data_IF_983196626621
#
_entry.id   IF_983196626621
#
_cell.length_a   1.000
_cell.length_b   1.000
_cell.length_c   1.000
_cell.angle_alpha   90.00
_cell.angle_beta   90.00
_cell.angle_gamma   90.00
#
_symmetry.space_group_name_H-M   'P 1'
#
loop_
_entity.id
_entity.type
_entity.pdbx_description
1 polymer ?
#
# COMPACT_ATOMS: atom_id res chain seq x y z
N UNK A 1 -1.95 8.23 -2.89
CA UNK A 1 -0.93 7.26 -1.70
C UNK A 1 -1.12 7.14 -0.52
N UNK A 2 -1.41 6.10 0.49
CA UNK A 2 -2.35 6.05 1.58
C UNK A 2 -1.42 5.56 2.46
N UNK A 3 -1.39 6.15 3.32
CA UNK A 3 -0.56 5.48 4.68
C UNK A 3 -1.53 5.24 5.91
N UNK A 4 -1.48 3.69 5.76
CA UNK A 4 -2.30 2.78 7.08
C UNK A 4 -1.13 3.04 8.11
N UNK A 5 -1.62 3.73 8.98
CA UNK A 5 -0.72 3.96 10.33
C UNK A 5 -1.40 3.12 11.61
N UNK A 6 -1.30 1.67 11.70
CA UNK A 6 -1.42 1.12 12.54
C UNK A 6 -0.55 1.42 13.79
N UNK A 7 -0.43 2.83 14.57
CA UNK A 7 0.48 2.93 15.64
C UNK A 7 -1.03 2.34 17.03
N UNK A 8 0.08 1.92 17.63
CA UNK A 8 -0.62 1.67 18.98
C UNK A 8 -1.57 3.06 19.24
N UNK A 9 -2.83 2.60 19.86
CA UNK A 9 -3.47 3.75 20.38
C UNK A 9 -3.80 4.45 21.75
N UNK A 10 -3.44 5.60 21.54
CA UNK A 10 -3.37 6.41 22.10
C UNK A 10 -4.79 7.19 22.43
N UNK A 11 -5.44 6.89 23.77
CA UNK A 11 -7.35 7.39 23.24
C UNK A 11 -7.05 9.31 23.00
N UNK A 12 -6.29 9.93 23.73
CA UNK A 12 -5.85 11.38 23.39
C UNK A 12 -5.77 11.58 21.72
N UNK A 13 -5.21 10.46 20.51
CA UNK A 13 -5.16 10.61 19.53
C UNK A 13 -6.70 10.65 18.33
N UNK A 14 -7.42 9.51 19.55
CA UNK A 14 -8.82 9.42 18.84
C UNK A 14 -9.80 10.75 18.90
N UNK A 15 -9.89 11.42 20.05
CA UNK A 15 -10.20 12.53 20.33
C UNK A 15 -9.80 13.38 19.36
N UNK A 16 -8.53 13.67 19.35
CA UNK A 16 -8.47 14.77 17.97
C UNK A 16 -8.85 14.21 16.62
N UNK A 17 -8.44 13.35 16.40
CA UNK A 17 -8.89 12.68 14.96
C UNK A 17 -10.22 12.76 14.74
N UNK A 18 -11.07 12.82 16.05
CA UNK A 18 -12.69 12.51 15.44
C UNK A 18 -12.94 13.89 15.64
N UNK A 19 -12.49 14.96 16.13
CA UNK A 19 -12.25 16.47 16.01
C UNK A 19 -12.41 16.93 14.68
N UNK A 20 -11.57 16.47 14.33
CA UNK A 20 -10.74 17.00 13.16
C UNK A 20 -12.33 17.02 11.71
N UNK A 21 -12.65 15.75 12.15
CA UNK A 21 -13.82 14.74 11.14
C UNK A 21 -15.69 15.87 11.78
N UNK A 22 -15.71 16.53 12.63
CA UNK A 22 -16.78 17.67 12.94
C UNK A 22 -17.01 18.05 11.18
N UNK A 23 -18.28 17.56 10.85
CA UNK A 23 -18.77 18.50 9.60
C UNK A 23 -18.67 17.05 8.50
N UNK A 24 -17.63 16.25 8.80
CA UNK A 24 -17.50 14.94 7.49
C UNK A 24 -18.77 14.43 7.31
N UNK A 25 -18.97 14.25 5.85
CA UNK A 25 -19.53 13.59 4.78
C UNK A 25 -19.91 12.22 5.35
N UNK A 26 -21.11 11.48 6.08
CA UNK A 26 -21.25 10.21 6.05
C UNK A 26 -21.50 9.40 5.19
N UNK A 27 -20.78 8.61 4.96
CA UNK A 27 -20.92 7.15 3.89
C UNK A 27 -21.47 5.66 4.32
N UNK A 28 -22.59 5.67 3.68
CA UNK A 28 -23.08 4.11 4.87
C UNK A 28 -22.50 3.27 3.73
N UNK A 29 -21.43 2.13 3.86
CA UNK A 29 -21.03 1.15 2.58
C UNK A 29 -22.17 0.06 2.63
N UNK A 30 -22.91 0.00 3.20
CA UNK A 30 -24.51 -0.65 2.68
C UNK A 30 -25.29 -0.23 2.15
N UNK A 31 -25.52 0.99 1.58
CA UNK A 31 -25.88 1.40 0.38
C UNK A 31 -25.20 2.68 -0.47
N UNK A 32 -23.82 2.78 -0.36
CA UNK A 32 -23.16 3.44 -1.06
C UNK A 32 -22.78 2.79 -2.58
N UNK A 33 -23.24 3.96 -3.80
CA UNK A 33 -23.72 3.41 -4.93
C UNK A 33 -21.82 3.52 -5.43
N UNK A 34 -21.09 3.83 -4.89
CA UNK A 34 -19.53 4.14 -5.91
C UNK A 34 -18.92 2.98 -5.84
N UNK A 35 -18.52 3.08 -7.45
CA UNK A 35 -18.40 1.75 -7.97
C UNK A 35 -17.56 0.88 -7.22
N UNK A 36 -16.96 1.03 -6.42
CA UNK A 36 -15.52 0.30 -5.90
C UNK A 36 -16.27 -0.55 -4.77
N UNK A 37 -17.12 0.20 -3.53
CA UNK A 37 -17.91 -0.01 -2.65
C UNK A 37 -19.31 -1.22 -3.53
N UNK A 38 -19.37 -1.23 -4.68
CA UNK A 38 -20.52 -1.66 -5.08
C UNK A 38 -20.17 -2.95 -5.34
N UNK A 39 -19.26 -2.89 -6.05
CA UNK A 39 -18.27 -4.05 -6.75
C UNK A 39 -17.37 -4.77 -5.62
N UNK A 40 -16.75 -4.53 -4.39
CA UNK A 40 -16.91 -5.77 -2.99
C UNK A 40 -18.00 -6.46 -2.26
N UNK A 41 -18.97 -5.54 -2.39
CA UNK A 41 -20.15 -5.79 -2.04
C UNK A 41 -21.32 -7.00 -2.54
N UNK A 42 -21.37 -6.50 -3.75
CA UNK A 42 -22.18 -7.31 -4.80
C UNK A 42 -21.31 -8.56 -5.83
N UNK A 43 -20.76 -7.97 -6.15
CA UNK A 43 -19.55 -8.68 -7.02
C UNK A 43 -18.34 -10.27 -6.82
N UNK A 44 -17.81 -9.40 -5.48
CA UNK A 44 -17.11 -10.41 -4.58
C UNK A 44 -17.94 -10.57 -3.51
N UNK A 45 -18.82 -10.35 -3.07
CA UNK A 45 -19.81 -10.73 -2.08
C UNK A 45 -19.20 -10.30 -0.53
N UNK A 46 -18.22 -9.51 -0.07
CA UNK A 46 -17.76 -9.35 1.09
C UNK A 46 -19.17 -8.31 1.76
N UNK A 47 -19.19 -9.31 3.12
CA UNK A 47 -20.38 -8.36 3.86
C UNK A 47 -20.62 -6.74 3.93
N UNK A 48 -21.38 -5.99 3.52
CA UNK A 48 -20.40 -4.39 3.81
C UNK A 48 -20.95 -4.22 5.27
N UNK A 49 -19.52 -3.53 5.95
CA UNK A 49 -19.33 -3.36 7.02
C UNK A 49 -20.55 -1.87 7.51
N UNK A 50 -20.95 -2.66 8.76
CA UNK A 50 -21.65 -1.89 9.80
C UNK A 50 -21.70 -0.14 10.11
N UNK A 51 -20.13 -0.22 10.19
CA UNK A 51 -19.70 1.05 10.63
C UNK A 51 -19.78 2.54 9.56
N UNK A 52 -20.25 3.15 9.49
CA UNK A 52 -20.30 4.90 8.83
C UNK A 52 -18.70 5.41 8.36
N UNK A 53 -18.62 5.54 7.23
CA UNK A 53 -17.30 6.08 7.29
C UNK A 53 -17.35 7.79 7.28
N UNK A 54 -16.12 8.39 7.60
CA UNK A 54 -16.83 9.88 7.82
C UNK A 54 -15.47 10.54 6.32
N UNK A 55 -16.21 10.91 5.85
CA UNK A 55 -15.18 11.78 4.57
C UNK A 55 -15.08 12.76 4.57
N UNK A 56 -13.82 13.74 4.58
CA UNK A 56 -14.15 14.68 4.46
C UNK A 56 -12.58 15.47 3.73
N UNK A 57 -13.07 16.51 3.18
CA UNK A 57 -11.88 17.21 2.15
C UNK A 57 -11.08 18.19 2.98
N UNK A 58 -9.60 18.06 2.59
CA UNK A 58 -8.86 18.99 3.42
C UNK A 58 -8.18 20.10 2.32
N UNK A 59 -7.50 21.54 2.54
CA UNK A 59 -6.81 22.59 2.22
C UNK A 59 -5.34 21.79 2.80
N UNK A 60 -4.90 21.55 1.76
CA UNK A 60 -3.36 20.87 2.15
C UNK A 60 -2.80 21.75 3.10
N UNK A 61 -2.93 23.04 3.04
CA UNK A 61 -2.05 23.86 4.25
C UNK A 61 -2.73 24.16 5.78
N UNK A 62 -4.24 23.69 5.34
CA UNK A 62 -4.88 23.91 6.66
C UNK A 62 -5.06 22.60 7.54
N UNK A 63 -4.48 21.34 7.29
CA UNK A 63 -4.02 20.18 7.83
C UNK A 63 -4.13 19.90 8.99
N UNK A 64 -5.40 19.66 9.85
CA UNK A 64 -5.06 19.55 11.26
C UNK A 64 -3.59 18.59 11.66
N UNK A 65 -3.12 18.64 12.91
CA UNK A 65 -1.87 18.72 13.46
C UNK A 65 -1.95 16.75 13.53
N UNK A 66 -3.63 16.13 13.95
CA UNK A 66 -3.30 14.79 14.02
C UNK A 66 -3.33 13.87 12.21
N UNK A 67 -3.66 14.89 11.27
CA UNK A 67 -3.27 14.48 10.08
C UNK A 67 -2.21 14.76 9.73
N UNK A 68 -1.22 15.16 9.83
CA UNK A 68 0.18 15.73 8.87
C UNK A 68 0.67 14.56 9.16
N UNK A 69 1.05 13.78 9.72
CA UNK A 69 1.83 12.49 9.59
C UNK A 69 1.53 11.59 8.06
N UNK A 70 0.07 11.43 8.00
CA UNK A 70 -0.50 10.66 7.39
C UNK A 70 -0.43 11.54 5.87
N UNK A 71 0.22 12.68 5.91
CA UNK A 71 0.11 13.29 4.53
C UNK A 71 2.00 13.62 4.42
N UNK A 72 2.68 12.99 5.61
CA UNK A 72 4.18 13.60 5.50
C UNK A 72 4.67 13.10 4.17
N UNK A 73 4.10 11.95 3.25
CA UNK A 73 5.23 11.99 2.40
C UNK A 73 4.24 12.59 1.05
N UNK A 74 5.13 12.75 -0.11
CA UNK A 74 4.91 13.82 -1.05
C UNK A 74 3.97 13.25 -2.02
N UNK A 75 2.66 13.93 -2.28
CA UNK A 75 1.78 12.89 -3.44
C UNK A 75 1.03 12.44 -2.38
N UNK A 76 0.69 12.51 -0.98
CA UNK A 76 0.06 11.93 -0.80
C UNK A 76 -1.75 12.92 -0.94
N UNK A 77 -2.82 11.91 -2.06
CA UNK A 77 -4.40 12.87 -2.28
C UNK A 77 -4.81 12.27 -1.29
N UNK A 78 -4.82 11.74 -0.60
CA UNK A 78 -6.36 10.76 -0.02
C UNK A 78 -5.36 9.84 1.46
N UNK A 79 -5.96 9.53 2.35
CA UNK A 79 -5.47 8.86 3.53
C UNK A 79 -7.02 7.99 4.01
N UNK A 80 -6.72 7.00 4.30
CA UNK A 80 -8.07 6.34 5.38
C UNK A 80 -7.22 5.90 6.46
N UNK A 81 -7.65 6.12 7.60
CA UNK A 81 -7.42 6.04 9.13
C UNK A 81 -8.25 5.08 9.41
N UNK A 82 -7.85 4.11 10.19
CA UNK A 82 -8.81 3.16 11.36
C UNK A 82 -9.86 2.74 10.24
N UNK A 83 -10.01 2.58 9.05
CA UNK A 83 -10.80 2.23 8.29
C UNK A 83 -11.99 3.29 8.30
N UNK A 84 -12.47 4.53 9.24
CA UNK A 84 -13.24 4.87 9.65
C UNK A 84 -13.50 6.24 8.94
N UNK A 85 -12.42 7.03 9.07
CA UNK A 85 -11.70 8.17 8.65
C UNK A 85 -11.33 8.48 6.96
N UNK A 86 -11.82 9.21 6.26
CA UNK A 86 -11.22 9.50 4.73
C UNK A 86 -10.84 11.04 5.01
N UNK A 87 -9.69 11.35 4.59
CA UNK A 87 -9.14 12.94 4.52
C UNK A 87 -8.58 12.83 3.15
N UNK A 88 -9.63 13.34 2.48
CA UNK A 88 -9.16 13.99 0.99
C UNK A 88 -8.43 15.31 1.02
N UNK A 89 -7.07 15.99 0.23
CA UNK A 89 -7.09 16.90 -0.42
C UNK A 89 -7.81 17.48 -1.84
N UNK A 90 -8.17 18.65 -0.96
CA UNK A 90 -8.86 19.41 -2.28
C UNK A 90 -7.83 19.64 -3.65
N UNK A 91 -8.83 18.71 -4.41
CA UNK A 91 -8.25 19.07 -5.83
C UNK A 91 -9.33 19.61 -6.95
N UNK A 92 -9.24 20.60 -8.04
CA UNK A 92 -9.82 21.11 -8.48
C UNK A 92 -10.73 20.16 -9.54
N UNK A 93 -10.10 19.15 -10.09
CA UNK A 93 -10.84 17.85 -10.85
C UNK A 93 -11.59 17.18 -10.28
N UNK A 94 -13.01 17.22 -10.41
CA UNK A 94 -13.89 16.39 -10.43
C UNK A 94 -13.61 14.92 -10.53
N UNK A 95 -12.78 14.32 -11.67
CA UNK A 95 -12.71 13.06 -11.83
C UNK A 95 -11.41 12.67 -11.45
N UNK A 96 -10.53 13.51 -10.58
CA UNK A 96 -9.55 12.96 -9.81
C UNK A 96 -10.14 12.96 -8.05
N UNK A 97 -10.48 13.43 -7.72
CA UNK A 97 -11.70 13.80 -6.46
C UNK A 97 -12.16 12.30 -6.26
N UNK A 98 -13.10 12.14 -7.41
CA UNK A 98 -13.98 10.61 -7.59
C UNK A 98 -12.80 9.20 -7.55
N UNK A 99 -11.62 9.62 -8.16
CA UNK A 99 -10.90 8.98 -8.03
C UNK A 99 -10.68 8.44 -7.17
N UNK A 100 -9.96 9.29 -5.95
CA UNK A 100 -9.66 9.25 -4.67
C UNK A 100 -9.97 8.72 -3.67
N UNK A 101 -11.47 8.98 -3.88
CA UNK A 101 -12.63 8.26 -3.08
C UNK A 101 -12.86 6.84 -3.25
N UNK A 102 -12.78 7.03 -4.17
CA UNK A 102 -12.96 5.06 -4.78
C UNK A 102 -11.87 4.63 -4.38
N UNK A 103 -10.53 4.65 -3.82
CA UNK A 103 -9.28 4.45 -3.67
C UNK A 103 -9.54 4.16 -2.27
N UNK A 104 -9.81 5.31 -1.70
CA UNK A 104 -9.78 5.10 0.22
C UNK A 104 -11.02 5.07 0.18
N UNK A 105 -12.28 4.52 -0.01
CA UNK A 105 -13.00 3.81 0.06
C UNK A 105 -12.96 2.31 0.17
N UNK A 106 -12.34 1.80 -1.18
CA UNK A 106 -11.58 0.39 -0.89
C UNK A 106 -10.90 0.02 0.48
N UNK A 107 -9.78 1.21 1.03
CA UNK A 107 -9.17 0.81 1.92
C UNK A 107 -10.04 0.65 3.38
N UNK A 108 -11.14 1.58 3.19
CA UNK A 108 -11.87 2.25 4.59
C UNK A 108 -12.64 0.52 4.12
N UNK A 109 -13.72 -0.24 3.67
CA UNK A 109 -14.01 -1.20 3.38
C UNK A 109 -13.64 -2.88 3.47
N UNK A 110 -12.02 -2.68 3.10
CA UNK A 110 -11.08 -3.94 3.83
C UNK A 110 -10.48 -4.09 5.43
N UNK A 111 -10.85 -2.78 5.63
CA UNK A 111 -10.15 -2.16 7.00
C UNK A 111 -11.20 -2.97 7.86
N UNK A 112 -12.75 -2.29 7.82
CA UNK A 112 -13.81 -2.82 8.50
C UNK A 112 -13.86 -3.77 8.74
N UNK A 113 -13.98 -5.03 7.43
CA UNK A 113 -14.52 -6.17 6.96
C UNK A 113 -13.65 -6.77 7.36
N UNK A 114 -12.43 -6.79 7.66
CA UNK A 114 -11.31 -7.98 8.20
C UNK A 114 -11.07 -7.62 9.65
N UNK A 115 -11.11 -8.98 9.68
CA UNK A 115 -11.05 -9.34 11.79
C UNK A 115 -9.29 -9.18 12.37
N UNK A 116 -8.56 -8.62 11.27
CA UNK A 116 -7.02 -8.14 11.03
C UNK A 116 -6.32 -7.53 10.48
N UNK A 117 -5.30 -6.52 11.06
CA UNK A 117 -4.62 -5.97 9.80
C UNK A 117 -4.16 -6.41 8.53
N UNK A 118 -4.14 -6.21 7.59
CA UNK A 118 -4.06 -6.83 6.32
C UNK A 118 -2.44 -6.29 5.51
N UNK A 119 -1.84 -6.95 4.84
CA UNK A 119 -0.41 -6.16 4.69
C UNK A 119 -0.61 -4.93 3.76
N UNK A 120 0.15 -4.59 3.75
CA UNK A 120 0.31 -2.69 2.60
C UNK A 120 0.09 -3.71 0.96
N UNK A 121 1.04 -4.39 0.82
CA UNK A 121 0.69 -4.86 -0.53
C UNK A 121 -0.76 -5.26 -1.12
N UNK A 122 -1.44 -5.86 -0.16
CA UNK A 122 -2.74 -6.10 -0.31
C UNK A 122 -3.52 -5.36 -0.59
N UNK A 123 -3.23 -4.13 0.46
CA UNK A 123 -4.49 -3.24 1.12
C UNK A 123 -3.75 -2.32 -0.37
N UNK A 124 -2.96 -1.89 -0.63
CA UNK A 124 -3.08 -0.73 -1.77
C UNK A 124 -3.00 -1.76 -3.06
N UNK A 125 -2.83 -2.60 -3.12
CA UNK A 125 -3.13 -3.72 -4.87
C UNK A 125 -4.43 -3.77 -4.69
N UNK A 126 -5.50 -3.95 -3.60
CA UNK A 126 -6.88 -3.62 -3.55
C UNK A 126 -7.21 -2.74 -3.65
N UNK A 127 -7.17 -1.41 -3.50
CA UNK A 127 -7.53 0.06 -3.78
C UNK A 127 -7.29 0.23 -5.05
N UNK A 128 -5.78 0.04 -5.67
CA UNK A 128 -5.63 0.38 -6.99
C UNK A 128 -6.64 -0.05 -8.14
N UNK A 129 -6.71 -1.61 -7.38
CA UNK A 129 -7.40 -2.74 -8.38
C UNK A 129 -8.71 -2.29 -8.47
N UNK A 130 -9.56 -2.04 -7.60
CA UNK A 130 -11.14 -1.46 -7.63
C UNK A 130 -11.53 -0.33 -7.67
N UNK A 131 -10.41 0.99 -7.90
CA UNK A 131 -10.58 1.70 -8.03
C UNK A 131 -10.28 2.16 -9.72
N UNK A 132 -8.82 2.19 -10.06
CA UNK A 132 -8.73 2.53 -11.34
C UNK A 132 -8.38 1.58 -11.98
N UNK A 133 -7.96 0.42 -11.88
CA UNK A 133 -7.27 -0.95 -12.71
C UNK A 133 -6.64 -0.79 -14.01
N UNK A 134 -5.78 0.87 -13.77
CA UNK A 134 -4.90 1.42 -14.55
C UNK A 134 -4.09 2.01 -14.01
N UNK A 135 -2.61 1.56 -14.68
CA UNK A 135 -0.89 2.60 -14.74
C UNK A 135 -0.93 3.73 -14.31
N UNK A 136 -1.48 4.76 -15.30
CA UNK A 136 -1.83 5.55 -15.79
C UNK A 136 -3.68 6.36 -16.17
N UNK A 137 -3.68 7.59 -15.01
CA UNK A 137 -4.95 8.19 -15.87
C UNK A 137 -4.49 10.13 -16.07
N UNK A 138 -5.52 10.00 -16.94
CA UNK A 138 -5.53 11.69 -17.24
C UNK A 138 -6.97 11.98 -16.86
N UNK A 139 -6.60 13.18 -15.42
CA UNK A 139 -8.06 13.92 -15.29
C UNK A 139 -7.72 15.20 -16.45
N UNK A 140 -8.65 15.01 -17.11
CA UNK A 140 -8.86 16.14 -17.42
C UNK A 140 -10.11 17.20 -17.60
N UNK A 141 -10.32 18.37 -17.80
CA UNK A 141 -11.65 19.55 -17.40
C UNK A 141 -11.92 20.30 -18.70
N UNK A 142 -12.94 20.13 -19.57
CA UNK A 142 -12.72 21.63 -20.17
C UNK A 142 -13.16 22.83 -20.37
N UNK A 143 -11.78 23.38 -21.00
CA UNK A 143 -11.84 25.17 -20.99
C UNK A 143 -13.13 25.66 -21.46
N UNK A 144 -14.07 26.39 -20.44
CA UNK A 144 -15.37 27.15 -20.65
C UNK A 144 -15.28 28.46 -21.97
N UNK A 145 -14.57 28.39 -21.53
CA UNK A 145 -14.02 29.68 -22.97
C UNK A 145 -13.49 28.98 -24.30
N UNK A 146 -12.78 28.24 -24.18
CA UNK A 146 -12.38 27.53 -25.45
C UNK A 146 -12.59 26.18 -25.26
N UNK A 147 -13.82 26.32 -27.06
CA UNK A 147 -14.17 24.69 -27.13
C UNK A 147 -12.95 24.03 -27.54
N UNK A 148 -13.27 22.71 -27.56
CA UNK A 148 -12.16 22.10 -27.37
C UNK A 148 -10.97 21.77 -27.13
N UNK A 149 -10.51 22.71 -26.17
CA UNK A 149 -9.56 22.16 -25.24
C UNK A 149 -9.51 21.70 -23.81
N UNK A 150 -9.24 21.24 -23.58
CA UNK A 150 -8.91 20.24 -21.93
C UNK A 150 -7.43 20.68 -21.46
N UNK A 151 -7.71 21.67 -20.06
CA UNK A 151 -6.65 21.07 -18.90
C UNK A 151 -6.93 20.04 -18.53
N UNK A 152 -5.66 19.47 -18.05
CA UNK A 152 -5.37 18.17 -17.33
C UNK A 152 -3.91 17.73 -16.46
N UNK A 153 -4.00 16.80 -15.97
CA UNK A 153 -3.15 16.33 -15.51
C UNK A 153 -2.97 14.69 -15.69
N UNK A 154 -2.16 14.26 -15.56
CA UNK A 154 -1.61 12.99 -16.36
C UNK A 154 -0.68 12.67 -14.86
N UNK A 155 -1.56 11.49 -14.33
CA UNK A 155 -0.92 10.55 -13.11
C UNK A 155 -0.89 9.45 -13.33
N UNK A 156 0.56 9.29 -13.15
CA UNK A 156 1.16 7.74 -13.13
C UNK A 156 1.43 7.35 -11.57
N UNK A 157 1.25 6.05 -11.11
CA UNK A 157 1.08 5.50 -10.40
C UNK A 157 2.61 4.77 -10.08
N UNK A 158 2.83 5.22 -8.65
CA UNK A 158 4.28 4.95 -8.34
C UNK A 158 4.61 3.38 -8.73
N UNK A 159 5.86 3.24 -8.97
CA UNK A 159 6.36 1.34 -9.40
C UNK A 159 5.95 0.59 -8.44
N UNK A 160 6.63 0.97 -7.13
CA UNK A 160 5.36 -0.10 -6.69
C UNK A 160 4.08 -0.25 -6.07
N UNK A 161 3.06 0.61 -6.76
CA UNK A 161 1.68 0.68 -6.87
C UNK A 161 1.95 -0.53 -7.98
N UNK A 162 2.37 0.02 -9.36
CA UNK A 162 1.99 -1.30 -10.10
C UNK A 162 2.27 -2.41 -9.93
N UNK A 163 3.69 -2.63 -9.39
CA UNK A 163 3.80 -4.26 -9.01
C UNK A 163 3.07 -4.90 -8.35
N UNK A 164 2.14 -4.51 -7.45
CA UNK A 164 0.78 -4.57 -7.00
C UNK A 164 -0.13 -5.23 -7.38
N UNK A 165 -0.40 -3.68 -8.57
CA UNK A 165 -1.66 -4.27 -9.53
C UNK A 165 -1.20 -5.19 -10.47
N UNK A 166 -0.25 -5.58 -11.24
CA UNK A 166 0.56 -6.03 -11.52
C UNK A 166 0.44 -7.53 -10.91
N UNK A 167 0.46 -7.79 -9.45
CA UNK A 167 0.34 -9.35 -8.53
C UNK A 167 -1.14 -9.27 -8.60
N UNK A 168 -1.96 -8.67 -9.11
CA UNK A 168 -3.35 -8.57 -8.95
C UNK A 168 -3.82 -9.38 -10.22
N UNK A 169 -3.38 -8.92 -11.24
CA UNK A 169 -3.84 -8.78 -12.20
C UNK A 169 -3.17 -10.15 -12.67
N UNK A 170 -2.20 -10.98 -12.82
CA UNK A 170 -1.28 -12.08 -12.57
C UNK A 170 -2.27 -12.91 -12.57
N UNK A 171 -2.70 -12.47 -10.48
CA UNK A 171 -3.50 -13.86 -10.17
C UNK A 171 -5.02 -14.22 -10.49
N UNK A 172 -5.78 -13.11 -11.12
CA UNK A 172 -6.65 -13.08 -11.62
C UNK A 172 -6.85 -13.94 -13.23
N UNK A 173 -5.98 -13.59 -13.69
CA UNK A 173 -5.92 -14.11 -15.48
C UNK A 173 -5.75 -15.26 -15.16
N UNK A 174 -4.85 -15.98 -14.17
CA UNK A 174 -4.57 -17.34 -13.94
C UNK A 174 -5.48 -17.95 -13.56
N UNK A 175 -6.36 -17.65 -12.38
CA UNK A 175 -7.26 -18.50 -11.83
C UNK A 175 -8.77 -17.84 -12.17
N UNK A 176 -8.95 -17.31 -13.06
CA UNK A 176 -10.21 -16.37 -13.49
C UNK A 176 -10.71 -15.38 -11.99
N UNK A 177 -11.94 -14.67 -13.07
CA UNK A 177 -12.20 -13.70 -12.06
C UNK A 177 -13.16 -14.79 -10.65
N UNK A 178 -14.00 -15.81 -10.92
CA UNK A 178 -14.58 -16.52 -10.12
C UNK A 178 -14.07 -16.65 -8.98
N UNK A 179 -12.67 -17.43 -9.37
CA UNK A 179 -11.64 -18.23 -8.13
C UNK A 179 -11.29 -16.80 -7.26
N UNK A 180 -10.81 -15.91 -8.46
CA UNK A 180 -10.24 -14.51 -7.58
C UNK A 180 -10.97 -13.73 -6.35
N UNK A 181 -12.35 -13.98 -6.60
CA UNK A 181 -12.99 -13.09 -6.00
C UNK A 181 -13.40 -13.83 -4.81
N UNK A 182 -13.79 -15.34 -4.87
CA UNK A 182 -13.86 -16.04 -3.90
C UNK A 182 -12.23 -16.09 -2.91
N UNK A 183 -10.85 -16.09 -3.41
CA UNK A 183 -9.74 -16.13 -2.44
C UNK A 183 -9.83 -14.94 -2.07
N UNK A 184 -9.83 -13.55 -2.51
CA UNK A 184 -10.26 -12.26 -1.88
C UNK A 184 -11.04 -11.81 -1.14
N UNK A 185 -12.25 -12.50 -1.06
CA UNK A 185 -13.17 -12.31 0.31
C UNK A 185 -12.58 -12.96 1.26
N UNK A 186 -12.40 -14.07 1.24
CA UNK A 186 -11.52 -15.22 2.26
C UNK A 186 -10.51 -14.36 2.83
N UNK A 187 -9.54 -14.11 1.90
CA UNK A 187 -8.08 -13.08 2.32
C UNK A 187 -8.51 -12.32 3.03
N UNK A 188 -9.72 -11.61 2.81
CA UNK A 188 -10.31 -10.07 3.42
C UNK A 188 -10.88 -10.44 5.27
N UNK A 189 -11.86 -11.57 4.94
CA UNK A 189 -12.94 -11.96 6.10
C UNK A 189 -11.91 -13.06 7.10
N UNK A 190 -10.83 -13.36 6.99
CA UNK A 190 -9.86 -13.47 7.53
C UNK A 190 -8.27 -13.56 8.01
N UNK A 191 -8.10 -12.28 7.07
CA UNK A 191 -6.38 -11.70 7.25
C UNK A 191 -5.25 -12.75 6.39
N UNK A 192 -6.20 -14.05 6.12
CA UNK A 192 -4.65 -14.44 5.40
C UNK A 192 -4.64 -14.40 3.57
N UNK A 193 -3.81 -13.37 3.43
CA UNK A 193 -3.69 -13.22 2.06
C UNK A 193 -2.20 -13.79 1.49
N UNK A 194 -2.24 -15.42 1.42
CA UNK A 194 -1.37 -16.02 0.86
C UNK A 194 -1.90 -16.33 -0.28
N UNK A 195 -1.41 -16.22 -1.84
CA UNK A 195 -1.92 -16.73 -2.77
C UNK A 195 -1.56 -17.91 -3.61
N UNK A 196 -0.41 -18.05 -3.04
CA UNK A 196 -0.09 -19.34 -3.32
C UNK A 196 -0.68 -21.01 -3.31
N UNK A 197 -1.30 -21.14 -2.37
CA UNK A 197 -2.58 -22.50 -2.34
C UNK A 197 -3.59 -22.53 -3.92
N UNK A 198 -3.87 -20.89 -4.28
CA UNK A 198 -4.76 -20.67 -5.31
C UNK A 198 -4.27 -21.13 -6.15
N UNK A 199 -2.64 -20.46 -6.74
CA UNK A 199 -1.79 -20.91 -7.58
C UNK A 199 -1.34 -21.99 -7.99
N UNK A 200 -1.67 -23.32 -6.85
CA UNK A 200 -1.64 -24.46 -7.14
C UNK A 200 0.18 -24.71 -6.30
N UNK A 201 0.97 -23.66 -5.97
CA UNK A 201 2.11 -23.67 -5.13
C UNK A 201 1.87 -24.06 -3.32
N UNK A 202 1.97 -25.68 -3.37
CA UNK A 202 1.93 -26.18 -2.18
C UNK A 202 2.86 -25.23 -0.85
N UNK A 203 2.21 -25.09 0.33
CA UNK A 203 3.06 -24.36 1.40
C UNK A 203 4.02 -25.11 1.65
N UNK A 204 4.63 -27.08 1.32
CA UNK A 204 5.18 -27.88 1.99
C UNK A 204 6.68 -27.30 1.94
N UNK A 205 7.02 -26.31 0.08
CA UNK A 205 8.64 -26.05 -0.12
C UNK A 205 9.16 -24.99 1.07
N UNK A 206 7.71 -24.57 1.49
CA UNK A 206 8.61 -23.45 2.53
C UNK A 206 8.55 -23.64 3.89
N UNK A 207 8.99 -24.96 4.48
CA UNK A 207 9.18 -25.35 5.37
C UNK A 207 10.22 -26.21 5.97
N UNK A 208 10.65 -26.41 4.60
CA UNK A 208 11.76 -27.48 4.17
C UNK A 208 13.28 -27.04 4.40
N UNK A 209 13.57 -25.82 5.09
CA UNK A 209 14.64 -25.17 5.59
C UNK A 209 14.35 -24.35 6.72
N UNK A 210 13.65 -24.82 7.59
CA UNK A 210 14.29 -24.99 9.18
C UNK A 210 15.92 -25.64 8.93
N UNK A 211 16.81 -25.70 8.35
CA UNK A 211 18.34 -25.95 8.31
C UNK A 211 18.32 -25.89 9.92
N UNK A 212 18.80 -27.32 10.45
CA UNK A 212 18.82 -27.57 12.23
C UNK A 212 20.26 -26.74 11.98
N UNK A 213 20.25 -25.62 13.20
CA UNK A 213 21.71 -25.43 13.03
C UNK A 213 23.06 -25.92 13.58
N UNK A 214 23.53 -27.10 13.31
CA UNK A 214 24.71 -27.35 13.65
C UNK A 214 25.38 -26.52 12.33
N UNK A 215 25.74 -25.09 13.09
CA UNK A 215 26.86 -24.40 12.30
C UNK A 215 28.39 -25.34 11.87
N UNK A 216 28.66 -24.96 10.38
CA UNK A 216 29.88 -25.70 10.51
C UNK A 216 30.53 -24.05 10.83
N UNK A 217 31.49 -24.13 11.79
CA UNK A 217 32.12 -23.30 11.83
C UNK A 217 33.51 -23.11 11.00
N UNK A 218 33.33 -22.71 9.96
CA UNK A 218 34.81 -23.19 8.74
C UNK A 218 34.85 -21.22 8.41
N UNK A 219 33.80 -20.59 8.41
CA UNK A 219 33.68 -19.10 7.69
C UNK A 219 34.44 -18.05 8.29
N UNK A 220 34.97 -18.43 9.59
CA UNK A 220 36.18 -17.46 10.50
C UNK A 220 37.33 -17.96 10.45
N UNK A 221 37.76 -18.86 9.87
CA UNK A 221 38.91 -19.30 9.21
C UNK A 221 39.19 -18.46 8.18
N UNK A 222 38.21 -18.10 7.14
CA UNK A 222 38.57 -17.57 5.32
C UNK A 222 38.81 -15.64 5.94
N UNK A 223 38.27 -15.66 6.86
CA UNK A 223 38.17 -13.60 6.85
C UNK A 223 39.65 -13.60 7.61
N UNK A 224 40.28 -13.90 8.75
CA UNK A 224 40.98 -14.09 8.81
C UNK A 224 43.04 -14.39 8.37
N UNK A 225 42.49 -15.42 7.10
CA UNK A 225 43.42 -15.87 6.47
C UNK A 225 43.65 -14.52 4.94
N UNK A 226 42.53 -13.59 4.50
CA UNK A 226 42.56 -12.85 3.97
C UNK A 226 43.14 -11.39 4.42
N UNK A 227 43.07 -11.35 5.86
CA UNK A 227 43.85 -10.12 6.53
C UNK A 227 45.31 -10.10 6.57
N UNK A 228 45.44 -11.70 6.95
CA UNK A 228 47.24 -11.68 7.05
C UNK A 228 47.80 -11.98 5.55
N UNK A 229 46.98 -12.07 4.96
CA UNK A 229 47.95 -11.79 3.28
C UNK A 229 47.78 -10.41 2.98
N UNK A 230 47.14 -9.71 2.72
CA UNK A 230 47.06 -8.45 2.73
C UNK A 230 48.32 -7.27 3.72
N UNK A 231 48.39 -8.17 4.96
CA UNK A 231 49.27 -7.44 6.04
C UNK A 231 50.65 -7.98 5.55
N UNK A 232 50.64 -9.03 4.82
CA UNK A 232 52.38 -9.57 4.41
C UNK A 232 53.01 -8.63 3.16
N UNK A 233 51.86 -8.28 2.36
CA UNK A 233 52.20 -8.14 1.23
C UNK A 233 52.45 -6.34 1.04
N UNK A 234 51.48 -5.78 2.45
CA UNK A 234 52.35 -3.99 2.35
C UNK A 234 53.42 -3.94 3.20
N UNK A 235 53.69 -5.66 4.17
CA UNK A 235 54.93 -5.72 5.09
C UNK A 235 55.98 -5.97 4.19
N UNK A 236 55.95 -6.61 2.83
CA UNK A 236 57.05 -6.77 1.95
C UNK A 236 57.28 -5.39 1.04
N UNK A 237 56.12 -4.80 0.54
CA UNK A 237 56.36 -3.32 -0.11
C UNK A 237 57.31 -2.15 0.66
N UNK A 238 56.77 -2.17 1.97
CA UNK A 238 57.15 -1.54 2.45
C UNK A 238 58.68 -1.77 2.81
N UNK A 239 59.35 -3.22 3.18
CA UNK A 239 60.87 -3.43 3.87
C UNK A 239 61.28 -3.35 2.35
N UNK A 240 60.75 -3.76 0.59
CA UNK A 240 61.42 -3.07 -0.23
C UNK A 240 62.00 -1.69 -0.49
N UNK A 241 61.10 -0.65 -0.62
CA UNK A 241 61.19 0.36 -0.47
C UNK A 241 62.42 0.97 0.48
N UNK A 242 62.24 0.48 1.70
CA UNK A 242 63.31 1.00 2.82
C UNK A 242 64.60 0.59 2.34
N UNK A 243 65.05 -0.43 1.24
CA UNK A 243 66.56 -1.02 0.71
C UNK A 243 66.98 -0.58 -0.55
N UNK A 244 66.14 0.81 -0.85
CA UNK A 244 66.49 1.81 -1.60
C UNK A 244 66.74 3.09 -1.29
N UNK A 245 67.03 3.30 0.17
CA UNK A 245 67.14 4.55 0.77
C UNK A 245 68.98 4.65 1.96
N UNK A 246 69.54 3.24 1.33
CA UNK A 246 71.06 2.86 2.13
C UNK A 246 72.11 2.47 1.08
#
# INVERSE_FOLDING_TARGET
>A
MAILLCAGRCAAADGALAEAFVGAEKVDLRTCDVSSVVTLREKVGIPPPSTPVLVKVFERNALPAVLRPSFAQEGAAGVTINGKYIAIIKTELRDEYADILRHELVHAYITLASPAPLPLWFQEGSAVHYSMGKNRKFYGQAVKEQPGVVIGKTVELPESYKQQLQTFNYILDTVGEQQFNAWYKEAVMTGNVDPRPLLGLDSQTAQGSKRSGKRPTLWLLGVMGGILAVALVVAFIAARQNREYY
#
